data_IF_489415784409
#
_entry.id   IF_489415784409
#
_cell.length_a   1.000
_cell.length_b   1.000
_cell.length_c   1.000
_cell.angle_alpha   90.00
_cell.angle_beta   90.00
_cell.angle_gamma   90.00
#
_symmetry.space_group_name_H-M   'P 1'
#
loop_
_entity.id
_entity.type
_entity.pdbx_description
1 polymer ?
#
# COMPACT_ATOMS: atom_id res chain seq x y z
N UNK A 1 41.77 -19.23 -4.86
CA UNK A 1 42.28 -19.17 -6.07
C UNK A 1 41.62 -18.31 -7.17
N UNK A 2 41.49 -17.02 -6.99
CA UNK A 2 42.15 -16.01 -7.77
C UNK A 2 42.50 -15.87 -9.01
N UNK A 3 42.08 -15.23 -10.07
CA UNK A 3 42.67 -14.55 -11.14
C UNK A 3 41.93 -15.01 -12.71
N UNK A 4 41.63 -14.07 -13.72
CA UNK A 4 42.13 -13.09 -13.71
C UNK A 4 40.46 -12.27 -14.72
N UNK A 5 40.21 -11.08 -14.39
CA UNK A 5 40.74 -9.45 -14.49
C UNK A 5 42.19 -9.89 -16.14
N UNK A 6 41.00 -9.02 -16.80
CA UNK A 6 41.25 -8.32 -18.28
C UNK A 6 40.38 -8.40 -18.92
N UNK A 7 39.92 -6.50 -19.34
CA UNK A 7 40.17 -5.90 -20.45
C UNK A 7 38.79 -4.86 -20.26
N UNK A 8 39.74 -3.58 -19.79
CA UNK A 8 39.53 -2.41 -19.63
C UNK A 8 40.40 -1.55 -20.78
N UNK A 9 40.29 -0.94 -21.69
CA UNK A 9 40.62 0.35 -22.18
C UNK A 9 40.18 0.53 -23.36
N UNK A 10 39.54 1.91 -23.90
CA UNK A 10 39.85 3.04 -24.54
C UNK A 10 38.77 2.66 -25.95
N UNK A 11 38.19 3.81 -25.87
CA UNK A 11 37.59 4.53 -27.02
C UNK A 11 37.15 5.86 -26.56
N UNK A 12 37.19 6.83 -26.62
CA UNK A 12 37.42 8.53 -26.19
C UNK A 12 36.97 8.97 -27.66
N UNK A 13 36.14 9.61 -27.39
CA UNK A 13 35.49 10.91 -28.58
C UNK A 13 34.68 10.08 -30.09
N UNK A 14 33.53 10.44 -30.17
CA UNK A 14 32.60 10.87 -31.28
C UNK A 14 31.36 11.65 -30.80
N UNK A 15 31.66 13.16 -30.88
CA UNK A 15 30.93 14.26 -30.40
C UNK A 15 29.99 14.20 -31.57
N UNK A 16 28.35 14.09 -31.13
CA UNK A 16 27.31 14.32 -32.95
C UNK A 16 26.27 15.34 -31.34
N UNK A 17 27.14 16.55 -32.01
CA UNK A 17 25.87 17.52 -31.56
C UNK A 17 24.07 17.39 -31.89
N UNK A 18 23.48 16.44 -31.42
CA UNK A 18 21.76 16.46 -31.60
C UNK A 18 21.25 17.72 -31.08
N UNK A 19 20.71 18.90 -31.27
CA UNK A 19 20.28 20.39 -31.79
C UNK A 19 18.72 19.64 -31.19
N UNK A 20 18.31 20.11 -29.73
CA UNK A 20 16.68 19.86 -29.43
C UNK A 20 15.99 21.16 -29.50
N UNK A 21 15.48 21.26 -30.79
CA UNK A 21 14.57 22.72 -30.92
C UNK A 21 13.55 22.27 -29.81
N UNK A 22 13.17 22.71 -28.68
CA UNK A 22 12.01 22.20 -27.79
C UNK A 22 10.86 23.56 -28.24
N UNK A 23 10.25 23.39 -29.56
CA UNK A 23 8.72 23.79 -29.66
C UNK A 23 7.48 23.27 -29.06
N UNK A 24 7.25 23.64 -28.05
CA UNK A 24 5.67 23.01 -26.95
C UNK A 24 4.59 23.49 -27.94
N UNK A 25 4.12 22.21 -28.72
CA UNK A 25 2.60 22.82 -28.88
C UNK A 25 1.44 22.12 -27.97
N UNK A 26 1.17 22.30 -26.93
CA UNK A 26 -0.07 21.81 -25.99
C UNK A 26 -1.44 21.47 -27.50
N UNK A 27 -1.32 20.59 -27.17
CA UNK A 27 -2.46 19.56 -27.09
C UNK A 27 -3.79 19.66 -26.65
N UNK A 28 -4.92 20.14 -27.09
CA UNK A 28 -6.13 20.14 -26.08
C UNK A 28 -6.42 18.83 -25.38
N UNK A 29 -6.73 19.07 -24.35
CA UNK A 29 -7.64 17.69 -23.40
C UNK A 29 -8.78 17.13 -23.67
N UNK A 30 -8.61 16.24 -24.39
CA UNK A 30 -9.96 15.63 -24.98
C UNK A 30 -10.83 15.14 -23.13
N UNK A 31 -12.15 15.42 -23.91
CA UNK A 31 -13.01 14.91 -22.21
C UNK A 31 -13.38 13.29 -22.28
N UNK A 32 -12.42 12.95 -21.37
CA UNK A 32 -12.47 11.46 -21.09
C UNK A 32 -14.05 11.27 -20.27
N UNK A 33 -14.96 10.11 -21.18
CA UNK A 33 -16.09 9.63 -20.79
C UNK A 33 -15.93 8.50 -19.48
N UNK A 34 -16.39 8.76 -18.04
CA UNK A 34 -16.17 7.79 -16.91
C UNK A 34 -16.21 6.72 -17.43
N UNK A 35 -15.29 5.87 -16.55
CA UNK A 35 -15.07 4.44 -17.20
C UNK A 35 -16.21 3.76 -16.60
N UNK A 36 -16.97 2.75 -17.20
CA UNK A 36 -18.37 1.87 -16.62
C UNK A 36 -17.76 1.17 -15.89
N UNK A 37 -17.42 1.75 -14.45
CA UNK A 37 -17.20 1.30 -13.07
C UNK A 37 -17.74 -0.71 -13.02
N UNK A 38 -19.01 -0.83 -13.93
CA UNK A 38 -19.47 -2.26 -13.73
C UNK A 38 -18.80 -3.60 -14.58
N UNK A 39 -17.48 -2.57 -15.28
CA UNK A 39 -17.06 -4.25 -16.06
C UNK A 39 -15.64 -4.09 -15.40
N UNK A 40 -15.12 -3.21 -14.61
CA UNK A 40 -13.80 -3.45 -14.35
C UNK A 40 -13.96 -4.54 -12.77
N UNK A 41 -15.00 -4.25 -11.99
CA UNK A 41 -15.17 -4.76 -10.64
C UNK A 41 -15.77 -6.31 -10.42
N UNK A 42 -16.48 -6.68 -12.05
CA UNK A 42 -17.31 -7.94 -12.25
C UNK A 42 -16.76 -8.94 -12.58
N UNK A 43 -14.71 -9.42 -12.71
CA UNK A 43 -14.05 -10.17 -13.35
C UNK A 43 -13.00 -10.49 -12.45
N UNK A 44 -12.73 -11.12 -11.57
CA UNK A 44 -12.15 -12.65 -11.69
C UNK A 44 -11.89 -12.57 -10.16
N UNK A 45 -11.97 -13.74 -9.84
CA UNK A 45 -12.16 -14.79 -8.30
C UNK A 45 -10.59 -14.86 -7.80
N UNK A 46 -10.12 -14.12 -7.86
CA UNK A 46 -8.56 -14.14 -7.33
C UNK A 46 -8.04 -12.99 -7.09
N UNK A 47 -8.34 -12.43 -5.64
CA UNK A 47 -7.74 -11.86 -4.77
C UNK A 47 -6.73 -10.63 -5.25
N UNK A 48 -6.92 -9.96 -6.38
CA UNK A 48 -5.87 -8.46 -6.77
C UNK A 48 -6.99 -7.57 -7.51
N UNK A 49 -7.92 -6.95 -6.37
CA UNK A 49 -8.61 -5.76 -6.70
C UNK A 49 -7.55 -4.57 -7.45
N UNK A 50 -7.61 -4.10 -8.29
CA UNK A 50 -6.68 -3.14 -8.91
C UNK A 50 -7.14 -1.67 -8.36
N UNK A 51 -6.59 -0.70 -7.86
CA UNK A 51 -7.33 -0.09 -6.89
C UNK A 51 -7.45 1.14 -7.37
N UNK A 52 -8.33 1.92 -7.53
CA UNK A 52 -9.67 2.21 -8.19
C UNK A 52 -8.98 3.80 -8.92
N UNK A 53 -8.28 4.00 -8.14
CA UNK A 53 -7.29 5.24 -8.81
C UNK A 53 -6.48 4.93 -9.85
N UNK A 54 -5.81 3.66 -10.04
CA UNK A 54 -5.35 2.98 -11.31
C UNK A 54 -6.35 3.05 -12.42
N UNK A 55 -7.70 2.28 -12.06
CA UNK A 55 -8.57 2.08 -13.66
C UNK A 55 -9.06 3.81 -13.63
N UNK A 56 -9.28 4.52 -12.65
CA UNK A 56 -9.53 6.14 -12.89
C UNK A 56 -8.43 7.07 -13.79
N UNK A 57 -7.13 6.45 -14.10
CA UNK A 57 -6.10 7.16 -14.65
C UNK A 57 -5.96 6.44 -16.13
N UNK A 58 -6.85 5.39 -16.34
CA UNK A 58 -6.64 4.45 -17.35
C UNK A 58 -7.10 4.88 -18.77
N UNK A 59 -6.82 5.22 -20.01
CA UNK A 59 -7.69 6.00 -21.09
C UNK A 59 -7.41 4.79 -21.94
N UNK A 60 -8.86 5.02 -22.69
CA UNK A 60 -8.84 4.07 -23.63
C UNK A 60 -8.22 4.10 -25.09
N UNK A 61 -7.63 3.04 -25.22
CA UNK A 61 -7.27 2.95 -26.75
C UNK A 61 -8.35 1.48 -27.58
N UNK A 62 -8.57 1.81 -28.49
CA UNK A 62 -8.88 1.37 -29.46
C UNK A 62 -8.26 0.57 -30.10
N UNK A 63 -8.44 -0.64 -30.77
CA UNK A 63 -7.46 -1.67 -31.57
C UNK A 63 -8.47 -2.15 -32.52
N UNK A 64 -8.03 -2.19 -34.08
CA UNK A 64 -9.03 -2.93 -35.54
C UNK A 64 -8.02 -3.73 -35.64
N UNK A 65 -9.04 -4.52 -36.70
CA UNK A 65 -8.44 -6.15 -36.65
C UNK A 65 -6.69 -5.78 -37.44
N UNK A 66 -6.06 -6.85 -36.99
CA UNK A 66 -4.86 -6.88 -37.45
C UNK A 66 -3.70 -6.07 -36.67
N UNK A 67 -4.36 -5.12 -36.26
CA UNK A 67 -3.08 -4.29 -34.96
C UNK A 67 -2.67 -4.90 -34.48
N UNK A 68 -1.60 -4.66 -34.63
CA UNK A 68 -0.52 -4.48 -32.92
C UNK A 68 -0.74 -3.95 -31.67
N UNK A 69 -0.95 -4.43 -30.67
CA UNK A 69 -1.22 -3.62 -29.49
C UNK A 69 -0.08 -3.11 -28.75
N UNK A 70 0.81 -4.37 -28.94
CA UNK A 70 2.35 -3.75 -28.81
C UNK A 70 3.08 -4.96 -29.34
N UNK A 71 4.51 -5.23 -29.77
CA UNK A 71 5.21 -6.09 -30.13
C UNK A 71 6.08 -6.39 -29.39
N UNK A 72 6.79 -7.87 -29.67
CA UNK A 72 8.27 -8.51 -28.99
C UNK A 72 9.03 -7.16 -29.33
N UNK A 73 10.08 -6.93 -28.25
CA UNK A 73 11.15 -6.70 -28.46
C UNK A 73 10.82 -4.92 -28.38
N UNK A 74 9.71 -4.02 -28.57
CA UNK A 74 9.54 -2.91 -27.83
C UNK A 74 10.04 -2.73 -26.53
N UNK A 75 10.06 -1.03 -26.28
CA UNK A 75 10.17 -0.95 -24.77
C UNK A 75 9.01 -1.05 -24.54
N UNK A 76 8.75 -1.29 -23.24
CA UNK A 76 7.43 -1.76 -22.62
C UNK A 76 6.74 -0.42 -21.78
N UNK A 77 6.04 0.48 -22.20
CA UNK A 77 5.89 1.84 -21.50
C UNK A 77 4.53 1.52 -21.04
N UNK A 78 3.27 0.89 -21.27
CA UNK A 78 2.34 0.93 -20.69
C UNK A 78 1.25 -0.73 -20.56
N UNK A 79 0.33 -0.54 -19.06
CA UNK A 79 -0.44 -1.86 -19.19
C UNK A 79 -1.73 -1.59 -20.06
N UNK A 80 -2.20 -2.93 -20.03
CA UNK A 80 -3.25 -2.75 -20.83
C UNK A 80 -4.48 -3.64 -20.17
N UNK A 81 -5.19 -3.38 -20.05
CA UNK A 81 -6.84 -4.43 -19.51
C UNK A 81 -7.87 -4.06 -20.73
N UNK A 82 -8.00 -5.89 -20.80
CA UNK A 82 -9.48 -5.98 -22.27
C UNK A 82 -10.44 -5.36 -21.82
N UNK A 83 -11.25 -4.49 -22.78
CA UNK A 83 -12.27 -4.07 -22.37
C UNK A 83 -13.14 -5.16 -22.82
N UNK A 84 -13.28 -5.22 -24.34
CA UNK A 84 -14.28 -5.98 -25.56
C UNK A 84 -13.26 -6.32 -26.46
N UNK A 85 -13.45 -7.30 -27.09
CA UNK A 85 -12.79 -7.79 -28.50
C UNK A 85 -12.00 -9.19 -28.28
N UNK A 86 -11.07 -9.46 -29.32
CA UNK A 86 -10.09 -10.70 -29.23
C UNK A 86 -8.57 -10.60 -29.47
N UNK A 87 -7.81 -10.75 -29.06
CA UNK A 87 -6.16 -10.51 -29.58
C UNK A 87 -5.34 -11.76 -28.79
N UNK A 88 -4.89 -12.39 -29.87
CA UNK A 88 -3.50 -13.14 -29.74
C UNK A 88 -2.53 -12.61 -29.13
N UNK A 89 -2.13 -13.49 -28.49
CA UNK A 89 -0.37 -13.33 -28.03
C UNK A 89 -0.02 -14.31 -28.91
N UNK A 90 1.51 -13.34 -29.37
CA UNK A 90 2.25 -13.88 -30.59
C UNK A 90 3.79 -14.06 -30.04
N UNK A 91 4.44 -15.15 -30.17
CA UNK A 91 5.98 -15.13 -29.54
C UNK A 91 6.61 -15.64 -30.97
N UNK A 92 7.67 -14.10 -31.39
CA UNK A 92 8.42 -14.57 -32.85
C UNK A 92 9.73 -15.29 -31.92
N UNK A 93 9.87 -16.59 -32.65
CA UNK A 93 11.37 -17.35 -32.33
C UNK A 93 12.33 -16.69 -33.15
N UNK A 94 14.19 -17.54 -32.81
CA UNK A 94 15.09 -17.03 -33.46
C UNK A 94 14.72 -17.22 -34.97
N UNK A 95 13.62 -18.07 -35.27
CA UNK A 95 13.64 -18.54 -36.90
C UNK A 95 12.31 -17.58 -37.41
N UNK A 96 12.25 -16.53 -36.40
CA UNK A 96 10.97 -15.30 -37.52
C UNK A 96 10.19 -15.34 -37.33
N UNK A 97 9.63 -16.54 -37.26
CA UNK A 97 8.19 -16.99 -37.28
C UNK A 97 7.55 -16.72 -36.00
N UNK A 98 6.44 -16.02 -35.97
CA UNK A 98 5.48 -15.54 -35.05
C UNK A 98 4.32 -17.15 -34.60
N UNK A 99 4.27 -17.30 -33.45
CA UNK A 99 3.65 -18.48 -32.92
C UNK A 99 2.53 -17.59 -32.48
N UNK A 100 1.20 -18.28 -32.22
CA UNK A 100 0.08 -18.04 -31.52
C UNK A 100 0.33 -18.40 -30.18
N UNK A 101 0.73 -17.96 -28.94
CA UNK A 101 1.12 -18.55 -27.37
C UNK A 101 -0.31 -18.67 -26.36
N UNK A 102 -1.11 -17.86 -27.15
CA UNK A 102 -2.17 -17.07 -25.85
C UNK A 102 -3.66 -16.33 -27.09
N UNK A 103 -4.51 -16.53 -26.88
CA UNK A 103 -5.37 -15.40 -26.97
C UNK A 103 -6.76 -15.49 -25.88
N UNK A 104 -7.30 -14.10 -26.26
CA UNK A 104 -7.70 -13.39 -25.31
C UNK A 104 -9.06 -13.30 -25.92
N UNK A 105 -10.10 -13.47 -24.71
CA UNK A 105 -11.91 -13.33 -25.40
C UNK A 105 -12.39 -12.85 -24.56
N UNK A 106 -12.75 -11.09 -24.82
CA UNK A 106 -13.31 -10.01 -24.16
C UNK A 106 -12.68 -9.54 -22.58
N UNK A 107 -11.63 -10.22 -22.08
CA UNK A 107 -11.29 -10.03 -21.12
C UNK A 107 -9.93 -10.44 -21.18
N UNK A 108 -8.97 -10.04 -19.62
CA UNK A 108 -7.84 -10.30 -19.39
C UNK A 108 -7.18 -9.13 -19.39
N UNK A 109 -5.78 -9.30 -19.27
CA UNK A 109 -4.64 -8.35 -19.02
C UNK A 109 -3.18 -8.50 -19.70
N UNK A 110 -2.33 -7.62 -20.22
CA UNK A 110 -1.45 -7.60 -20.35
C UNK A 110 -0.17 -6.63 -20.31
N UNK A 111 1.02 -7.17 -20.11
CA UNK A 111 2.11 -5.80 -19.75
C UNK A 111 2.44 -5.45 -18.40
N UNK A 112 2.36 -6.31 -17.49
CA UNK A 112 2.06 -5.87 -15.90
C UNK A 112 3.64 -5.93 -15.87
N UNK A 113 4.49 -6.63 -16.31
CA UNK A 113 5.90 -7.26 -15.98
C UNK A 113 7.10 -6.20 -16.45
N UNK A 114 6.26 -5.00 -17.57
CA UNK A 114 7.09 -4.22 -18.45
C UNK A 114 6.71 -3.02 -17.02
N UNK A 115 5.90 -3.07 -16.64
CA UNK A 115 5.59 -1.81 -15.37
C UNK A 115 7.18 -2.03 -14.26
N UNK A 116 7.28 -2.82 -14.33
CA UNK A 116 8.30 -3.85 -12.76
C UNK A 116 9.75 -2.93 -13.30
N UNK A 117 9.97 -3.41 -14.30
CA UNK A 117 11.53 -4.30 -14.48
C UNK A 117 12.32 -3.73 -15.83
N UNK A 118 11.14 -2.92 -16.31
CA UNK A 118 12.02 -1.53 -17.52
C UNK A 118 12.32 -2.44 -18.43
N UNK A 119 12.05 -3.79 -18.86
CA UNK A 119 12.21 -5.00 -19.91
C UNK A 119 11.58 -4.98 -21.69
N UNK A 120 12.32 -5.16 -22.53
CA UNK A 120 11.64 -5.06 -23.95
C UNK A 120 10.09 -6.23 -23.07
N UNK A 121 9.55 -5.73 -24.64
CA UNK A 121 7.87 -6.44 -24.51
C UNK A 121 8.77 -8.47 -24.76
N UNK A 122 7.94 -9.00 -24.33
CA UNK A 122 7.96 -10.68 -24.13
C UNK A 122 7.40 -11.42 -25.08
N UNK A 123 6.61 -10.84 -25.88
CA UNK A 123 5.65 -11.36 -26.73
C UNK A 123 4.73 -9.98 -27.09
N UNK A 124 4.52 -10.06 -28.63
CA UNK A 124 3.16 -9.53 -29.21
C UNK A 124 1.98 -9.59 -29.03
N UNK A 125 1.51 -8.55 -29.34
CA UNK A 125 -0.39 -8.92 -28.94
C UNK A 125 -0.60 -8.09 -30.32
N UNK A 126 -1.66 -9.00 -30.49
CA UNK A 126 -2.31 -8.38 -32.12
C UNK A 126 -4.20 -8.63 -32.11
N UNK A 127 -4.41 -7.79 -32.57
CA UNK A 127 -6.09 -7.68 -32.35
C UNK A 127 -6.33 -8.78 -33.12
N UNK A 128 -7.19 -9.41 -33.16
CA UNK A 128 -8.29 -10.86 -34.35
C UNK A 128 -9.44 -9.48 -34.78
N UNK A 129 -10.40 -8.87 -33.86
CA UNK A 129 -11.47 -8.15 -34.36
C UNK A 129 -11.29 -6.65 -33.42
N UNK A 130 -12.23 -5.89 -33.95
CA UNK A 130 -11.83 -4.96 -33.61
C UNK A 130 -12.00 -4.41 -31.99
N UNK A 131 -11.75 -4.29 -31.21
CA UNK A 131 -11.61 -4.43 -29.73
C UNK A 131 -11.65 -2.75 -28.95
N UNK A 132 -11.62 -2.90 -27.50
CA UNK A 132 -11.23 -1.84 -26.42
C UNK A 132 -10.34 -2.35 -25.38
N UNK A 133 -9.36 -1.70 -25.31
CA UNK A 133 -8.65 -1.74 -24.19
C UNK A 133 -8.59 -0.73 -23.58
N UNK A 134 -8.44 -0.98 -21.87
CA UNK A 134 -8.11 0.54 -21.09
C UNK A 134 -6.25 0.33 -20.80
N UNK A 135 -5.75 1.36 -21.27
CA UNK A 135 -4.42 1.61 -21.08
C UNK A 135 -3.37 2.61 -20.00
N UNK A 136 -2.79 2.34 -19.54
CA UNK A 136 -1.69 3.08 -18.56
C UNK A 136 -0.61 3.27 -18.90
N UNK A 137 0.13 4.41 -18.66
CA UNK A 137 2.01 4.18 -18.63
C UNK A 137 2.38 4.16 -17.28
N UNK A 138 3.52 3.58 -18.11
CA UNK A 138 4.50 3.19 -16.61
C UNK A 138 4.82 4.22 -15.56
N UNK A 139 4.77 5.83 -16.10
CA UNK A 139 5.02 6.59 -14.95
C UNK A 139 3.64 6.83 -14.55
N UNK A 140 2.47 6.78 -14.91
CA UNK A 140 1.75 7.36 -14.01
C UNK A 140 0.90 6.13 -13.34
N UNK A 141 1.17 4.53 -13.76
CA UNK A 141 1.25 3.58 -12.90
C UNK A 141 2.53 3.32 -11.31
N UNK A 142 3.88 3.70 -11.83
CA UNK A 142 4.70 4.06 -10.95
C UNK A 142 4.41 5.52 -9.86
N UNK A 143 3.74 6.31 -10.09
CA UNK A 143 3.09 7.68 -9.73
C UNK A 143 2.03 7.15 -8.55
N UNK A 144 1.45 6.47 -8.94
CA UNK A 144 0.32 6.19 -8.36
C UNK A 144 0.13 5.03 -7.44
N UNK A 145 1.22 3.98 -7.43
CA UNK A 145 1.52 3.20 -6.45
C UNK A 145 2.36 4.25 -5.22
N UNK A 146 3.11 4.37 -6.21
CA UNK A 146 4.30 5.30 -5.56
C UNK A 146 3.48 6.16 -4.47
N UNK A 147 2.56 6.79 -4.98
CA UNK A 147 1.90 8.19 -4.04
C UNK A 147 0.98 7.24 -2.88
N UNK A 148 0.04 6.48 -3.25
CA UNK A 148 -0.73 5.37 -2.22
C UNK A 148 0.10 4.95 -1.57
N UNK A 149 1.30 4.24 -1.43
CA UNK A 149 2.36 3.98 -0.24
C UNK A 149 2.62 5.25 0.20
N UNK A 150 2.76 6.04 -0.14
CA UNK A 150 3.53 7.30 0.11
C UNK A 150 2.66 7.84 1.23
N UNK A 151 1.30 8.13 0.84
CA UNK A 151 0.01 8.92 1.30
C UNK A 151 0.03 7.65 2.39
N UNK A 152 0.28 6.53 2.53
CA UNK A 152 -0.74 5.20 4.02
C UNK A 152 0.63 5.51 4.34
N UNK A 153 2.04 5.91 4.29
CA UNK A 153 3.21 5.76 5.15
C UNK A 153 3.13 6.89 5.85
N UNK A 154 2.64 8.06 5.56
CA UNK A 154 2.13 9.88 5.38
C UNK A 154 1.35 9.59 6.98
N UNK A 155 0.17 8.74 6.70
CA UNK A 155 -0.58 8.64 7.52
C UNK A 155 -0.10 8.31 8.35
N UNK A 156 0.14 6.84 8.44
CA UNK A 156 1.22 5.67 9.93
C UNK A 156 1.74 6.67 10.74
N UNK A 157 3.20 7.58 10.18
CA UNK A 157 3.58 8.48 10.74
C UNK A 157 2.63 9.59 11.25
N UNK A 158 1.91 10.03 10.77
CA UNK A 158 0.94 11.26 11.69
C UNK A 158 0.34 10.30 12.94
N UNK A 159 -0.22 9.23 12.34
CA UNK A 159 -0.63 8.24 13.89
C UNK A 159 0.01 8.04 14.99
N UNK A 160 1.02 7.92 14.42
CA UNK A 160 2.67 7.27 15.58
C UNK A 160 2.87 8.75 16.52
N UNK A 161 2.71 9.82 15.58
CA UNK A 161 2.92 11.46 16.20
C UNK A 161 2.33 11.42 17.09
N UNK A 162 0.96 10.71 17.50
CA UNK A 162 -0.45 11.27 18.24
C UNK A 162 0.33 10.40 19.64
N UNK A 163 0.64 9.32 19.32
CA UNK A 163 1.47 8.66 20.68
C UNK A 163 2.35 9.39 21.44
N UNK A 164 2.05 9.70 22.68
CA UNK A 164 3.29 10.48 23.69
C UNK A 164 4.09 9.99 23.75
N UNK A 165 4.42 8.25 24.51
CA UNK A 165 4.93 7.41 24.77
C UNK A 165 6.53 6.94 22.84
N UNK A 166 5.59 7.67 21.85
CA UNK A 166 6.43 7.55 20.65
C UNK A 166 6.85 8.80 20.01
N UNK A 167 6.95 10.03 20.35
CA UNK A 167 7.36 10.91 20.34
C UNK A 167 8.77 11.13 20.28
N UNK A 168 9.20 10.45 21.24
CA UNK A 168 11.44 10.23 21.31
C UNK A 168 11.74 9.28 20.00
N UNK A 169 10.72 8.60 18.94
CA UNK A 169 11.18 8.05 18.02
C UNK A 169 11.71 8.77 17.15
N UNK A 170 12.91 8.71 16.46
CA UNK A 170 14.13 9.17 15.66
C UNK A 170 13.01 8.99 14.14
N UNK A 171 13.38 10.17 12.88
CA UNK A 171 12.76 9.82 11.44
C UNK A 171 12.85 8.49 11.18
N UNK A 172 13.73 7.98 10.98
CA UNK A 172 13.67 6.40 10.39
C UNK A 172 13.08 5.05 11.67
N UNK A 173 12.86 5.48 12.52
CA UNK A 173 12.33 4.18 13.63
C UNK A 173 10.88 4.24 13.49
N UNK A 174 10.39 5.96 13.29
CA UNK A 174 8.58 6.34 12.66
C UNK A 174 8.94 5.24 11.66
N UNK A 175 9.55 5.61 10.55
CA UNK A 175 9.05 4.84 9.32
C UNK A 175 8.98 3.30 9.56
N UNK A 176 10.04 2.90 9.88
CA UNK A 176 9.97 1.27 9.86
C UNK A 176 8.39 0.72 11.01
N UNK A 177 8.51 1.78 12.12
CA UNK A 177 7.13 0.96 12.77
C UNK A 177 6.06 1.75 11.56
N UNK A 178 5.94 2.57 11.05
CA UNK A 178 4.75 2.93 10.10
C UNK A 178 4.59 1.68 8.84
N UNK A 179 5.48 1.10 8.50
CA UNK A 179 6.04 0.35 7.64
C UNK A 179 5.34 -1.52 8.18
N UNK A 180 5.36 -1.13 9.74
CA UNK A 180 5.09 -2.57 10.39
C UNK A 180 3.31 -2.46 10.67
N UNK A 181 2.72 -1.35 10.67
CA UNK A 181 1.55 -1.42 10.83
C UNK A 181 0.60 -1.93 10.07
N UNK A 182 -0.63 -3.15 10.64
CA UNK A 182 -1.23 -3.79 9.65
C UNK A 182 -2.39 -3.34 9.70
N UNK A 183 -3.08 -2.90 8.73
CA UNK A 183 -4.63 -2.47 8.68
C UNK A 183 -5.87 -3.69 8.50
N UNK A 184 -6.85 -3.19 9.59
CA UNK A 184 -8.01 -3.63 9.63
C UNK A 184 -9.19 -3.61 9.16
N UNK A 185 -9.99 -4.00 8.66
CA UNK A 185 -11.89 -3.36 8.67
C UNK A 185 -12.22 -4.75 9.42
N UNK A 186 -13.43 -3.54 9.91
CA UNK A 186 -13.99 -4.23 10.88
C UNK A 186 -15.48 -3.86 10.69
N UNK A 187 -16.63 -5.06 10.91
CA UNK A 187 -17.75 -4.51 10.54
C UNK A 187 -18.64 -4.04 12.08
N UNK A 188 -19.70 -3.62 12.34
CA UNK A 188 -20.44 -2.76 13.17
C UNK A 188 -20.77 -3.82 14.12
N UNK A 189 -20.21 -3.72 15.34
CA UNK A 189 -20.79 -3.93 16.34
C UNK A 189 -19.68 -5.01 16.80
N UNK A 190 -18.34 -5.68 16.00
CA UNK A 190 -17.28 -6.49 16.10
C UNK A 190 -16.39 -5.99 17.38
N UNK A 191 -16.23 -7.26 17.97
CA UNK A 191 -15.25 -7.06 19.30
C UNK A 191 -13.51 -7.30 18.45
N UNK A 192 -12.76 -5.93 19.10
CA UNK A 192 -11.57 -5.52 18.24
C UNK A 192 -10.59 -6.09 19.55
N UNK A 193 -10.96 -5.86 20.81
CA UNK A 193 -10.39 -6.53 22.45
C UNK A 193 -11.21 -6.71 23.42
N UNK A 194 -10.66 -7.94 24.09
CA UNK A 194 -11.58 -8.10 25.56
C UNK A 194 -10.86 -7.81 26.31
N UNK A 195 -11.87 -7.33 27.68
CA UNK A 195 -11.61 -7.16 28.72
C UNK A 195 -10.75 -8.63 29.49
N UNK A 196 -9.72 -8.65 30.10
CA UNK A 196 -8.83 -10.15 30.54
C UNK A 196 -8.35 -10.45 29.43
N UNK A 197 -8.29 -10.39 28.40
CA UNK A 197 -7.45 -11.45 27.18
C UNK A 197 -6.05 -11.06 27.27
N UNK A 198 -5.00 -11.26 27.20
CA UNK A 198 -3.82 -10.86 27.05
C UNK A 198 -3.10 -9.88 26.04
N UNK A 199 -2.62 -9.40 26.30
CA UNK A 199 -2.12 -7.89 25.56
C UNK A 199 -1.25 -8.33 24.49
N UNK A 200 -1.64 -8.02 23.03
CA UNK A 200 -0.54 -8.57 21.98
C UNK A 200 -0.08 -6.88 21.30
N UNK A 201 -0.96 -5.83 21.77
CA UNK A 201 -0.72 -5.16 20.77
C UNK A 201 -1.51 -3.95 20.76
N UNK A 202 -1.59 -2.79 20.05
CA UNK A 202 -2.12 -1.38 20.02
C UNK A 202 -3.15 -0.92 18.49
N UNK A 203 -4.02 0.04 19.08
CA UNK A 203 -4.29 -0.13 17.57
C UNK A 203 -4.77 1.74 17.43
N UNK A 204 -4.76 1.72 16.19
CA UNK A 204 -4.95 3.15 15.72
C UNK A 204 -6.41 3.38 14.66
N UNK A 205 -7.22 4.05 14.88
CA UNK A 205 -8.54 4.53 14.40
C UNK A 205 -8.17 5.32 13.35
N UNK A 206 -8.30 4.41 11.53
CA UNK A 206 -7.86 4.95 10.98
C UNK A 206 -9.24 5.75 10.09
N UNK A 207 -10.47 4.97 10.16
CA UNK A 207 -11.39 5.66 10.04
C UNK A 207 -12.49 5.31 10.99
N UNK A 208 -13.71 5.56 11.08
CA UNK A 208 -15.65 5.19 11.88
C UNK A 208 -14.63 5.65 13.20
N UNK A 209 -15.54 4.23 13.97
CA UNK A 209 -15.14 5.01 15.47
C UNK A 209 -15.49 3.49 15.98
N UNK A 210 -15.35 3.56 17.53
CA UNK A 210 -14.31 2.37 18.19
C UNK A 210 -15.10 2.82 19.99
N UNK A 211 -16.07 1.99 19.98
CA UNK A 211 -16.16 2.09 21.44
C UNK A 211 -15.55 1.41 22.71
N UNK A 212 -14.89 2.07 23.61
CA UNK A 212 -14.73 1.26 25.11
C UNK A 212 -14.98 1.17 25.97
N UNK A 213 -15.60 0.18 26.41
CA UNK A 213 -16.69 -0.71 27.64
C UNK A 213 -15.70 -1.30 28.63
N UNK A 214 -16.51 -1.01 29.92
CA UNK A 214 -15.46 -1.89 30.66
C UNK A 214 -16.57 -2.60 31.63
N UNK A 215 -16.49 -3.79 31.99
CA UNK A 215 -17.29 -4.57 32.76
C UNK A 215 -17.06 -4.63 34.14
N UNK A 216 -18.30 -3.98 34.81
CA UNK A 216 -18.37 -3.25 36.67
C UNK A 216 -19.21 -4.47 37.16
N UNK A 217 -19.04 -4.07 38.50
CA UNK A 217 -19.66 -5.61 39.32
C UNK A 217 -20.57 -6.17 39.21
N UNK A 218 -21.73 -5.52 38.65
CA UNK A 218 -22.86 -5.79 38.02
C UNK A 218 -22.86 -7.14 36.97
N UNK A 219 -22.06 -7.01 36.01
CA UNK A 219 -22.02 -8.04 35.27
C UNK A 219 -22.24 -7.15 34.00
N UNK A 220 -22.15 -6.09 33.33
CA UNK A 220 -22.78 -5.30 32.30
C UNK A 220 -21.69 -4.77 32.21
N UNK A 221 -21.14 -4.24 30.76
CA UNK A 221 -20.05 -4.09 29.99
C UNK A 221 -21.10 -1.98 30.04
N UNK A 222 -20.13 -1.05 30.82
CA UNK A 222 -20.71 0.13 30.48
C UNK A 222 -19.58 0.76 29.61
N UNK A 223 -20.11 1.81 28.62
CA UNK A 223 -19.62 2.58 27.71
C UNK A 223 -18.75 3.58 28.41
N UNK A 224 -17.10 3.63 28.54
CA UNK A 224 -16.35 4.55 29.29
C UNK A 224 -16.05 5.67 28.47
N UNK A 225 -15.32 5.12 27.03
CA UNK A 225 -15.10 6.43 26.36
C UNK A 225 -15.52 5.97 24.78
N UNK A 226 -15.74 7.08 24.12
CA UNK A 226 -15.57 6.97 22.23
C UNK A 226 -14.42 7.49 21.74
N UNK A 227 -13.91 6.45 20.70
CA UNK A 227 -12.47 7.26 19.91
C UNK A 227 -13.23 7.31 18.71
N UNK A 228 -12.74 8.28 18.18
CA UNK A 228 -13.19 8.69 16.13
C UNK A 228 -11.57 8.45 15.07
N UNK A 229 -11.44 8.61 14.32
CA UNK A 229 -10.36 9.07 13.49
C UNK A 229 -9.39 10.02 14.18
N UNK A 230 -8.03 9.11 14.17
CA UNK A 230 -6.99 9.35 14.57
C UNK A 230 -6.59 9.43 15.86
N UNK A 231 -7.87 9.02 16.76
CA UNK A 231 -7.32 8.03 18.15
C UNK A 231 -6.59 7.26 18.17
N UNK A 232 -6.32 6.16 19.07
CA UNK A 232 -5.51 5.04 19.80
C UNK A 232 -5.73 4.69 21.01
N UNK A 233 -5.74 3.16 20.65
CA UNK A 233 -5.98 2.16 22.28
C UNK A 233 -5.20 1.36 22.30
N UNK A 234 -5.07 0.69 23.81
CA UNK A 234 -4.60 -0.43 24.15
C UNK A 234 -3.06 -0.35 23.96
N UNK A 235 -2.45 0.86 23.94
CA UNK A 235 -1.16 1.22 24.05
C UNK A 235 -0.69 0.79 25.30
N UNK A 236 -1.20 0.44 26.40
CA UNK A 236 -0.50 -0.43 27.51
C UNK A 236 -0.38 -1.82 27.17
N UNK A 237 -0.01 -2.18 26.08
CA UNK A 237 0.64 -3.53 25.57
C UNK A 237 2.06 -3.02 25.05
N UNK A 238 2.25 -2.11 24.93
CA UNK A 238 3.08 -1.51 24.72
C UNK A 238 4.75 -1.45 26.05
N UNK A 239 4.02 -1.34 27.02
CA UNK A 239 4.48 -0.86 28.52
C UNK A 239 4.37 -1.77 29.44
N UNK A 240 3.36 -2.87 29.43
CA UNK A 240 3.00 -3.93 30.61
C UNK A 240 2.83 -5.27 29.99
N UNK A 241 3.03 -6.19 30.64
CA UNK A 241 2.26 -7.48 30.22
C UNK A 241 0.99 -8.00 30.91
N UNK A 242 0.60 -6.68 31.20
CA UNK A 242 -0.79 -6.68 31.77
C UNK A 242 -2.30 -7.25 31.29
N UNK A 243 -3.08 -8.41 31.35
CA UNK A 243 -4.43 -8.09 30.33
C UNK A 243 -5.18 -7.07 30.34
N UNK A 244 -5.86 -6.84 28.98
CA UNK A 244 -6.42 -6.04 28.60
C UNK A 244 -7.25 -5.28 30.06
N UNK A 245 -7.27 -3.93 29.89
CA UNK A 245 -8.36 -3.27 31.04
C UNK A 245 -9.89 -2.84 30.78
N UNK A 246 -9.68 -3.37 28.93
CA UNK A 246 -11.33 -2.76 28.93
C UNK A 246 -11.52 -3.65 28.01
N UNK A 247 -12.84 -3.61 27.65
CA UNK A 247 -12.83 -4.08 26.30
C UNK A 247 -13.32 -2.85 24.81
N UNK A 248 -12.78 -3.50 23.78
CA UNK A 248 -12.77 -2.07 22.63
C UNK A 248 -14.00 -3.29 21.57
N UNK A 249 -15.44 -1.67 20.85
CA UNK A 249 -15.75 -2.80 19.77
C UNK A 249 -16.21 -1.82 18.89
N UNK A 250 -16.35 -1.96 17.46
CA UNK A 250 -16.48 -1.13 16.33
C UNK A 250 -18.10 -0.87 16.41
N UNK A 251 -18.18 0.55 16.33
CA UNK A 251 -18.90 1.37 16.27
C UNK A 251 -19.46 2.02 14.46
N UNK A 252 -19.92 1.14 13.90
CA UNK A 252 -20.65 1.35 12.35
C UNK A 252 -19.07 0.52 11.81
N UNK A 253 -19.08 0.39 10.44
CA UNK A 253 -17.70 0.41 9.54
C UNK A 253 -16.77 0.70 10.62
N UNK A 254 -15.70 0.64 10.48
CA UNK A 254 -14.55 0.62 10.67
C UNK A 254 -13.51 0.22 10.64
N UNK A 255 -12.56 1.40 10.11
CA UNK A 255 -11.10 0.94 10.05
C UNK A 255 -9.68 1.07 10.88
N UNK A 256 -9.04 -0.32 11.00
CA UNK A 256 -8.15 0.42 12.52
C UNK A 256 -6.46 -0.26 11.37
N UNK A 257 -5.57 0.17 11.83
CA UNK A 257 -4.02 0.17 12.02
C UNK A 257 -3.91 -0.85 13.34
N UNK A 258 -3.16 -2.24 13.55
CA UNK A 258 -2.36 -3.09 14.62
C UNK A 258 -1.03 -2.94 14.23
N UNK A 259 -0.54 -2.40 15.58
CA UNK A 259 0.98 -2.42 16.17
C UNK A 259 0.95 -3.99 17.04
N UNK A 260 1.58 -4.26 16.78
CA UNK A 260 2.19 -5.95 17.29
C UNK A 260 3.56 -5.54 18.59
N UNK A 261 3.35 -6.14 19.88
CA UNK A 261 4.22 -5.86 20.37
C UNK A 261 5.41 -6.72 20.39
N UNK A 262 5.45 -7.61 19.76
CA UNK A 262 7.12 -8.41 19.38
C UNK A 262 7.27 -7.95 18.21
N UNK A 263 6.68 -7.62 17.16
CA UNK A 263 7.26 -6.59 15.93
C UNK A 263 7.53 -5.42 16.33
N UNK A 264 7.38 -4.59 17.55
CA UNK A 264 7.83 -3.00 18.22
C UNK A 264 8.91 -3.65 18.56
N UNK A 265 8.91 -4.45 19.72
CA UNK A 265 10.45 -4.82 20.29
C UNK A 265 11.11 -5.28 19.18
N UNK A 266 11.25 -6.62 18.59
CA UNK A 266 12.27 -6.54 17.47
C UNK A 266 12.63 -5.22 16.77
N UNK A 267 12.03 -4.13 16.32
CA UNK A 267 12.17 -2.88 15.95
C UNK A 267 13.11 -2.12 16.45
N UNK A 268 12.85 -2.10 17.53
CA UNK A 268 13.56 -0.78 18.40
C UNK A 268 13.44 -1.02 19.71
N UNK A 269 13.52 -2.41 20.20
CA UNK A 269 13.72 -3.14 21.64
C UNK A 269 12.41 -2.40 22.54
N UNK A 270 12.72 -2.06 23.95
CA UNK A 270 11.47 -2.24 24.89
C UNK A 270 11.15 -0.83 25.20
N UNK A 271 9.77 -0.63 25.10
CA UNK A 271 9.05 0.73 24.68
C UNK A 271 9.74 1.77 25.94
N UNK A 272 9.60 1.14 27.55
CA UNK A 272 10.10 1.67 28.09
C UNK A 272 11.69 2.12 28.08
N UNK A 273 12.69 1.73 27.26
CA UNK A 273 13.62 2.58 27.21
C UNK A 273 13.75 3.66 26.09
N UNK A 274 12.89 3.30 25.05
CA UNK A 274 12.34 4.60 24.14
C UNK A 274 11.78 5.74 24.39
N UNK A 275 10.78 5.59 26.12
CA UNK A 275 10.19 6.55 26.61
C UNK A 275 11.46 7.49 27.63
N UNK A 276 12.49 6.39 28.56
CA UNK A 276 13.71 7.07 28.80
C UNK A 276 14.32 7.85 28.04
N UNK A 277 14.33 8.12 26.47
CA UNK A 277 15.62 8.85 26.01
C UNK A 277 14.84 10.04 25.49
N UNK A 278 13.56 10.43 26.34
CA UNK A 278 13.27 12.05 26.60
C UNK A 278 12.49 12.37 28.10
N UNK A 279 13.72 12.59 29.51
CA UNK A 279 13.87 12.05 30.68
C UNK A 279 12.88 13.51 31.25
N UNK A 280 12.67 14.84 30.12
CA UNK A 280 11.58 15.94 30.70
C UNK A 280 9.99 14.66 30.34
N UNK A 281 10.31 14.81 29.91
CA UNK A 281 9.19 14.20 28.90
C UNK A 281 8.51 12.36 29.77
N UNK A 282 9.19 12.11 30.70
CA UNK A 282 8.90 10.90 30.83
C UNK A 282 8.08 10.44 32.11
N UNK A 283 7.92 11.37 33.05
CA UNK A 283 7.35 11.59 34.30
C UNK A 283 6.04 11.83 33.49
N UNK A 284 5.46 12.99 32.71
CA UNK A 284 4.68 13.49 31.98
C UNK A 284 3.67 11.90 31.10
N UNK A 285 4.83 11.40 30.49
CA UNK A 285 3.96 9.93 29.51
C UNK A 285 3.77 9.06 30.76
N UNK A 286 4.33 8.82 31.88
CA UNK A 286 3.22 8.13 32.50
C UNK A 286 2.38 8.19 33.34
N UNK A 287 1.80 9.55 33.61
CA UNK A 287 1.16 10.09 34.28
C UNK A 287 0.33 10.10 33.15
N UNK A 288 0.24 9.81 31.74
CA UNK A 288 -0.25 9.96 30.53
C UNK A 288 -1.09 8.65 30.61
N UNK A 289 -0.47 7.78 30.95
CA UNK A 289 -0.49 6.15 30.64
C UNK A 289 -1.35 5.54 31.96
N UNK A 290 -0.58 5.83 33.02
CA UNK A 290 -1.22 5.13 34.67
C UNK A 290 -2.58 6.15 34.76
N UNK A 291 -2.91 7.62 34.63
CA UNK A 291 -3.64 8.09 34.68
C UNK A 291 -3.18 8.88 36.28
N UNK A 292 -2.96 8.16 37.31
CA UNK A 292 -2.45 8.88 38.45
C UNK A 292 -1.56 8.33 39.36
N UNK A 293 -0.50 8.91 39.81
CA UNK A 293 0.78 8.56 39.99
C UNK A 293 0.83 7.12 41.20
N UNK A 294 -0.39 6.49 41.89
CA UNK A 294 -0.82 5.50 42.49
C UNK A 294 -0.49 4.40 42.00
N UNK A 295 -0.67 3.91 40.52
CA UNK A 295 -0.67 3.68 39.42
C UNK A 295 0.71 3.04 39.02
N UNK A 296 1.75 3.82 39.77
CA UNK A 296 3.12 3.72 39.43
C UNK A 296 4.10 2.13 40.00
N UNK A 297 3.53 1.52 41.16
CA UNK A 297 4.08 0.79 41.88
C UNK A 297 4.24 0.05 40.95
N UNK A 298 3.44 -0.59 40.13
CA UNK A 298 3.45 -1.94 39.50
C UNK A 298 4.03 -1.43 38.36
N UNK A 299 5.36 -0.74 37.97
CA UNK A 299 6.31 -0.63 36.95
C UNK A 299 8.20 -1.09 37.11
N UNK A 300 7.71 -1.67 38.73
CA UNK A 300 9.45 -2.21 39.36
C UNK A 300 9.22 -3.93 38.81
#
# INVERSE_FOLDING_TARGET
MFFSERQRHSAVESKSTWNYSTTHETLPLRSSSPINRNAAEKKEGSGSVIPSQVLDAMFEKRAEPGEYVIRQGDDGDNFYVIESGMFDVLVTGDDGVEKVVHTYNGSGSFGELALMYNMPRAASVRAQAAGALWAMDRHTFRRILLKSAFKKRKLYEELLDKVPMLKALQPYERANLADALLPRTLADGELIIRQGDSADGMYFVEDGSVSIRIARDDGHEHEIKRLGKGDYFGELALVTHKPRAASAYAVGPTKVAFLDVATFERLLGPCMEIMKRNIDDYEEQLVKLFGDKSNLTDVR
#
